data_IF_272496040139
#
_entry.id   IF_272496040139
#
_cell.length_a   1.000
_cell.length_b   1.000
_cell.length_c   1.000
_cell.angle_alpha   90.00
_cell.angle_beta   90.00
_cell.angle_gamma   90.00
#
_symmetry.space_group_name_H-M   'P 1'
#
loop_
_entity.id
_entity.type
_entity.pdbx_description
1 polymer ?
#
# COMPACT_ATOMS: atom_id res chain seq x y z
N UNK A 1 44.34 -17.35 36.57
CA UNK A 1 44.03 -15.96 35.94
C UNK A 1 43.51 -15.67 34.43
N UNK A 2 43.25 -16.44 33.82
CA UNK A 2 42.86 -16.11 32.56
C UNK A 2 41.69 -15.33 32.59
N UNK A 3 42.13 -13.96 32.51
CA UNK A 3 40.32 -12.81 32.66
C UNK A 3 40.53 -13.05 30.67
N UNK A 4 40.08 -13.60 29.91
CA UNK A 4 39.97 -12.47 28.62
C UNK A 4 40.02 -11.72 28.40
N UNK A 5 40.91 -10.94 27.45
CA UNK A 5 41.00 -9.74 26.88
C UNK A 5 39.54 -9.70 25.30
N UNK A 6 37.92 -9.35 26.38
CA UNK A 6 37.60 -9.20 24.99
C UNK A 6 38.15 -8.10 24.24
N UNK A 7 39.23 -8.21 22.78
CA UNK A 7 39.30 -7.26 22.19
C UNK A 7 37.91 -6.83 21.91
N UNK A 8 38.01 -5.48 22.02
CA UNK A 8 36.54 -5.03 21.36
C UNK A 8 36.87 -4.94 19.94
N UNK A 9 35.82 -6.01 19.41
CA UNK A 9 36.11 -5.58 17.59
C UNK A 9 36.10 -4.45 16.84
N UNK A 10 36.71 -3.48 16.84
CA UNK A 10 37.13 -2.83 15.61
C UNK A 10 35.54 -2.81 14.97
N UNK A 11 34.76 -2.01 14.78
CA UNK A 11 33.95 -2.20 13.82
C UNK A 11 34.53 -1.32 12.13
N UNK A 12 34.50 -2.31 11.45
CA UNK A 12 35.19 -2.13 10.01
C UNK A 12 34.00 -0.92 9.65
N UNK A 13 35.37 0.26 9.56
CA UNK A 13 34.67 1.49 8.60
C UNK A 13 34.17 1.44 7.44
N UNK A 14 34.53 0.39 6.42
CA UNK A 14 33.57 -0.06 5.58
C UNK A 14 31.85 -0.75 5.50
N UNK A 15 32.04 -1.42 7.13
CA UNK A 15 30.65 -1.59 7.19
C UNK A 15 29.79 -0.51 7.92
N UNK A 16 30.41 0.77 8.51
CA UNK A 16 29.83 2.34 8.73
C UNK A 16 29.65 2.70 7.99
N UNK A 17 30.28 2.84 7.07
CA UNK A 17 30.25 3.61 6.01
C UNK A 17 29.80 2.95 4.79
N UNK A 18 28.61 3.59 3.89
CA UNK A 18 28.04 3.12 2.45
C UNK A 18 28.39 3.48 2.01
N UNK A 19 29.39 3.19 0.73
CA UNK A 19 30.07 3.76 0.21
C UNK A 19 28.63 4.13 -1.44
N UNK A 20 27.63 3.10 -1.86
CA UNK A 20 26.71 3.11 -2.72
C UNK A 20 25.32 2.49 -2.30
N UNK A 21 25.21 3.49 -1.82
CA UNK A 21 24.16 3.52 -0.85
C UNK A 21 22.84 4.21 -1.75
N UNK A 22 21.61 4.11 -2.34
CA UNK A 22 20.74 5.01 -2.93
C UNK A 22 19.79 4.64 -2.20
N UNK A 23 18.85 5.50 -1.37
CA UNK A 23 17.74 5.10 -1.03
C UNK A 23 16.77 5.42 -1.70
N UNK A 24 15.85 4.44 -1.68
CA UNK A 24 14.46 4.83 -2.15
C UNK A 24 13.23 5.92 -1.52
N UNK A 25 13.00 6.64 -2.79
CA UNK A 25 12.46 8.18 -2.09
C UNK A 25 11.10 7.59 -2.51
N UNK A 26 10.49 8.35 -1.36
CA UNK A 26 9.04 8.26 -1.37
C UNK A 26 8.41 8.68 -2.52
N UNK A 27 8.54 10.29 -3.19
CA UNK A 27 7.99 10.51 -4.53
C UNK A 27 8.40 9.90 -5.64
N UNK A 28 9.07 8.41 -5.75
CA UNK A 28 8.93 8.08 -6.93
C UNK A 28 8.48 6.76 -7.19
N UNK A 29 7.34 6.94 -7.27
CA UNK A 29 6.25 5.54 -7.36
C UNK A 29 5.49 5.83 -8.42
N UNK A 30 4.60 5.07 -8.80
CA UNK A 30 3.98 4.98 -10.07
C UNK A 30 2.76 3.77 -10.07
N UNK A 31 1.77 3.98 -9.88
CA UNK A 31 0.19 2.90 -9.60
C UNK A 31 -0.36 2.77 -10.84
N UNK A 32 -0.73 1.75 -10.79
CA UNK A 32 -1.80 1.69 -11.96
C UNK A 32 -2.75 0.74 -11.74
N UNK A 33 -3.88 1.18 -11.88
CA UNK A 33 -5.36 0.83 -11.21
C UNK A 33 -6.11 0.78 -12.75
N UNK A 34 -6.67 -0.22 -13.10
CA UNK A 34 -7.70 -0.18 -14.70
C UNK A 34 -8.66 0.80 -14.10
N UNK A 35 -9.35 1.66 -15.34
CA UNK A 35 -9.92 2.63 -15.06
C UNK A 35 -9.68 4.38 -14.56
N UNK A 36 -8.61 4.28 -13.83
CA UNK A 36 -8.13 5.06 -13.36
C UNK A 36 -6.77 5.60 -13.50
N UNK A 37 -6.61 6.99 -13.86
CA UNK A 37 -5.57 7.50 -14.60
C UNK A 37 -4.04 7.33 -13.70
N UNK A 38 -3.14 6.82 -14.14
CA UNK A 38 -1.88 6.86 -12.94
C UNK A 38 -1.42 8.07 -12.60
N UNK A 39 -1.25 9.36 -13.24
CA UNK A 39 -1.35 11.04 -12.48
C UNK A 39 -2.25 11.31 -11.79
N UNK A 40 -3.48 10.77 -11.51
CA UNK A 40 -4.02 11.20 -10.28
C UNK A 40 -3.73 10.54 -8.91
N UNK A 41 -3.12 9.62 -9.24
CA UNK A 41 -2.65 9.17 -7.60
C UNK A 41 -1.42 10.38 -7.00
N UNK A 42 -2.26 10.76 -5.80
CA UNK A 42 -1.38 11.60 -5.51
C UNK A 42 -0.19 10.91 -4.01
N UNK A 43 -0.86 10.25 -3.38
CA UNK A 43 -0.32 9.26 -2.37
C UNK A 43 -0.81 7.80 -2.10
N UNK A 44 0.05 6.89 -1.95
CA UNK A 44 -0.73 5.56 -1.39
C UNK A 44 0.26 4.93 -0.18
N UNK A 45 -0.13 4.09 -0.02
CA UNK A 45 0.62 2.99 0.87
C UNK A 45 0.85 1.68 0.55
N UNK A 46 2.08 1.08 0.93
CA UNK A 46 2.96 0.21 0.55
C UNK A 46 1.80 -1.48 1.61
N UNK A 47 1.70 -2.29 1.03
CA UNK A 47 0.97 -3.73 1.39
C UNK A 47 1.51 -3.62 2.99
N UNK A 48 1.02 -4.07 3.40
CA UNK A 48 1.43 -4.88 4.96
C UNK A 48 0.90 -6.04 5.49
N UNK A 49 1.66 -6.87 5.73
CA UNK A 49 1.40 -8.11 6.31
C UNK A 49 1.27 -8.37 7.74
N UNK A 50 0.09 -8.99 8.50
CA UNK A 50 0.08 -8.95 9.69
C UNK A 50 0.07 -10.90 10.28
N UNK A 51 0.66 -11.42 11.14
CA UNK A 51 0.21 -12.54 11.91
C UNK A 51 -0.49 -12.74 12.89
N UNK A 52 -1.28 -13.75 12.96
CA UNK A 52 -1.66 -14.25 14.49
C UNK A 52 -0.25 -14.85 14.87
N UNK A 53 -0.86 -14.95 16.30
CA UNK A 53 -0.02 -15.68 17.18
C UNK A 53 -1.20 -16.98 18.05
N UNK A 54 0.16 -18.22 17.57
CA UNK A 54 -0.31 -19.20 18.40
C UNK A 54 0.48 -19.56 19.75
N UNK A 55 0.00 -19.52 20.80
CA UNK A 55 0.71 -19.72 22.12
C UNK A 55 0.74 -21.50 21.94
N UNK A 56 1.79 -22.57 22.56
CA UNK A 56 1.77 -23.51 23.40
C UNK A 56 2.24 -23.67 24.37
N UNK A 57 1.46 -24.10 25.62
CA UNK A 57 1.53 -24.02 27.16
C UNK A 57 2.63 -25.07 27.39
N UNK A 58 3.50 -25.34 27.73
CA UNK A 58 4.47 -26.34 28.33
C UNK A 58 4.72 -26.33 29.84
N UNK A 59 4.57 -27.00 30.60
CA UNK A 59 4.43 -26.63 32.04
C UNK A 59 5.31 -24.94 32.46
N UNK A 60 6.08 -24.53 32.56
CA UNK A 60 6.81 -23.33 32.72
C UNK A 60 7.21 -22.52 31.94
N UNK A 61 7.00 -22.98 30.56
CA UNK A 61 7.63 -22.61 29.33
C UNK A 61 6.22 -22.35 28.15
N UNK A 62 6.45 -21.69 27.39
CA UNK A 62 5.64 -21.27 26.39
C UNK A 62 6.45 -21.18 25.06
N UNK A 63 5.31 -21.87 24.13
CA UNK A 63 6.10 -21.69 22.61
C UNK A 63 5.51 -20.66 22.12
N UNK A 64 5.65 -19.65 21.50
CA UNK A 64 5.07 -19.12 20.43
C UNK A 64 5.39 -19.25 18.69
N UNK A 65 4.32 -19.61 18.59
CA UNK A 65 3.87 -20.01 16.91
C UNK A 65 3.39 -18.94 15.25
N UNK A 66 3.63 -18.83 14.72
CA UNK A 66 3.08 -18.27 13.69
C UNK A 66 1.70 -18.64 13.47
N UNK A 67 0.73 -17.71 13.46
CA UNK A 67 -0.86 -18.01 12.80
C UNK A 67 -1.25 -17.74 11.42
N UNK A 68 -2.53 -17.45 11.27
CA UNK A 68 -2.65 -17.10 10.04
C UNK A 68 -2.09 -15.59 9.82
N UNK A 69 -1.66 -15.26 8.30
CA UNK A 69 -1.54 -14.18 7.64
C UNK A 69 -2.77 -13.42 7.63
N UNK A 70 -2.73 -11.84 7.67
CA UNK A 70 -3.82 -10.81 7.37
C UNK A 70 -3.33 -9.62 6.58
N UNK A 71 -3.35 -9.60 5.36
CA UNK A 71 -2.92 -8.10 4.68
C UNK A 71 -3.52 -7.14 5.00
N UNK A 72 -2.84 -6.27 5.41
CA UNK A 72 -3.74 -4.51 5.95
C UNK A 72 -4.30 -3.87 4.66
N UNK A 73 -4.92 -3.31 4.95
CA UNK A 73 -6.33 -2.07 3.55
C UNK A 73 -4.70 -1.35 3.64
N UNK A 74 -4.80 -0.84 1.89
CA UNK A 74 -3.73 -0.18 1.48
C UNK A 74 -4.97 1.26 1.28
N UNK A 75 -4.58 2.36 1.63
CA UNK A 75 -5.38 3.73 1.58
C UNK A 75 -4.49 4.60 0.17
N UNK A 76 -5.37 5.20 -0.58
CA UNK A 76 -5.04 5.87 -1.58
C UNK A 76 -5.40 7.02 -1.51
N UNK A 77 -4.82 8.24 -2.25
CA UNK A 77 -5.24 9.68 -2.29
C UNK A 77 -4.96 9.99 -3.47
N UNK A 78 -6.26 10.35 -4.03
CA UNK A 78 -6.30 11.14 -5.50
C UNK A 78 -6.69 12.78 -5.74
N UNK A 79 -6.07 13.12 -6.60
CA UNK A 79 -6.42 14.50 -7.14
C UNK A 79 -7.30 14.06 -7.55
N UNK A 80 -8.82 15.51 -7.49
CA UNK A 80 -9.77 15.22 -8.12
C UNK A 80 -9.53 16.67 -9.32
N UNK A 81 -9.30 16.31 -10.65
CA UNK A 81 -9.52 17.30 -11.32
C UNK A 81 -10.44 17.88 -12.62
N UNK A 82 -11.16 18.54 -12.96
CA UNK A 82 -12.18 18.77 -13.66
C UNK A 82 -12.48 17.72 -14.82
N UNK A 83 -11.45 17.75 -15.33
CA UNK A 83 -11.35 16.05 -16.47
C UNK A 83 -10.24 15.83 -16.56
N UNK A 84 -10.02 14.66 -16.41
CA UNK A 84 -11.38 13.16 -15.92
C UNK A 84 -11.78 13.54 -14.53
N UNK A 85 -12.68 12.98 -13.75
CA UNK A 85 -12.99 13.60 -12.64
C UNK A 85 -12.44 12.12 -12.18
N UNK A 86 -11.88 12.13 -10.87
CA UNK A 86 -11.78 11.08 -10.16
C UNK A 86 -12.71 10.38 -9.70
N UNK A 87 -13.67 11.62 -9.16
CA UNK A 87 -14.90 10.75 -8.22
C UNK A 87 -15.58 9.79 -9.32
N UNK A 88 -16.01 10.70 -10.33
CA UNK A 88 -16.68 9.55 -11.15
C UNK A 88 -15.84 8.47 -11.77
N UNK A 89 -14.45 8.08 -11.92
CA UNK A 89 -14.03 6.80 -12.55
C UNK A 89 -14.02 6.05 -10.95
N UNK A 90 -13.95 6.86 -9.88
CA UNK A 90 -14.10 5.68 -8.31
C UNK A 90 -15.40 5.38 -8.56
N UNK A 91 -16.08 6.12 -8.40
CA UNK A 91 -18.12 5.54 -8.35
C UNK A 91 -18.32 4.81 -9.60
N UNK A 92 -17.92 4.27 -10.50
CA UNK A 92 -18.29 3.56 -11.24
C UNK A 92 -17.43 2.27 -11.27
N UNK A 93 -16.27 2.00 -10.24
CA UNK A 93 -15.79 1.07 -9.42
C UNK A 93 -16.90 0.47 -8.78
N UNK A 94 -17.22 1.62 -8.06
CA UNK A 94 -18.16 1.36 -7.01
C UNK A 94 -19.30 0.66 -7.65
N UNK A 95 -20.19 1.44 -8.62
CA UNK A 95 -21.46 0.91 -9.20
C UNK A 95 -21.25 -1.11 -9.66
N UNK A 96 -20.38 -1.49 -9.68
CA UNK A 96 -19.55 -2.60 -9.98
C UNK A 96 -20.20 -3.64 -9.00
N UNK A 97 -19.71 -2.92 -8.05
CA UNK A 97 -19.71 -3.91 -6.74
C UNK A 97 -21.65 -3.30 -5.39
N UNK A 98 -21.57 -2.46 -5.81
CA UNK A 98 -22.90 -2.12 -5.05
C UNK A 98 -23.66 -0.68 -6.19
N UNK A 99 -25.02 -1.04 -6.41
CA UNK A 99 -25.34 0.19 -6.81
C UNK A 99 -26.64 1.17 -6.14
N UNK A 100 -26.40 2.42 -6.28
CA UNK A 100 -26.51 2.94 -5.32
C UNK A 100 -28.30 3.10 -5.24
N UNK A 101 -29.26 3.03 -6.16
CA UNK A 101 -30.31 3.51 -6.38
C UNK A 101 -30.90 2.30 -6.22
N UNK A 102 -30.75 0.68 -6.60
CA UNK A 102 -31.48 -0.32 -6.29
C UNK A 102 -31.03 -1.12 -5.14
N UNK A 103 -29.70 -0.89 -4.84
CA UNK A 103 -29.51 -1.61 -3.64
C UNK A 103 -28.97 -2.59 -4.11
N UNK A 104 -28.49 -2.82 -5.02
CA UNK A 104 -27.91 -4.65 -5.88
C UNK A 104 -26.97 -4.63 -5.68
N UNK A 105 -25.97 -5.64 -5.11
CA UNK A 105 -24.68 -6.26 -5.23
C UNK A 105 -24.14 -6.72 -6.83
N UNK A 106 -22.98 -6.34 -6.97
CA UNK A 106 -22.63 -7.85 -7.95
C UNK A 106 -21.51 -8.62 -7.38
N UNK A 107 -21.32 -9.72 -8.81
CA UNK A 107 -20.52 -10.61 -7.98
C UNK A 107 -19.26 -10.35 -8.23
N UNK A 108 -18.05 -10.75 -7.08
CA UNK A 108 -17.02 -10.56 -7.20
C UNK A 108 -15.93 -10.35 -8.31
N UNK A 109 -16.63 -11.48 -9.15
CA UNK A 109 -15.74 -11.10 -10.40
C UNK A 109 -15.60 -9.74 -11.25
N UNK A 110 -16.65 -9.06 -11.17
CA UNK A 110 -16.85 -7.86 -11.41
C UNK A 110 -16.07 -6.58 -11.25
N UNK A 111 -16.18 -6.55 -9.76
CA UNK A 111 -15.25 -5.78 -9.35
C UNK A 111 -13.93 -5.56 -8.25
N UNK A 112 -13.66 -6.98 -8.33
CA UNK A 112 -12.43 -6.90 -7.85
C UNK A 112 -11.17 -6.57 -9.51
N UNK A 113 -10.17 -6.34 -8.50
CA UNK A 113 -9.14 -5.62 -9.83
C UNK A 113 -7.83 -6.22 -9.57
N UNK A 114 -6.64 -6.52 -9.99
CA UNK A 114 -5.44 -6.12 -9.90
C UNK A 114 -4.82 -4.75 -10.42
N UNK A 115 -3.97 -4.67 -9.24
CA UNK A 115 -3.29 -3.37 -8.88
C UNK A 115 -1.87 -3.74 -8.95
N UNK A 116 -1.01 -3.01 -9.70
CA UNK A 116 0.31 -2.69 -9.83
C UNK A 116 1.09 -1.32 -9.49
N UNK A 117 1.83 -1.40 -8.64
CA UNK A 117 2.51 0.31 -8.30
C UNK A 117 4.17 -0.59 -8.54
N UNK A 118 4.86 0.69 -8.67
CA UNK A 118 5.85 0.43 -8.84
C UNK A 118 7.02 1.45 -8.12
N UNK A 119 7.74 1.48 -7.61
CA UNK A 119 8.68 2.32 -6.64
C UNK A 119 9.78 2.06 -8.20
N UNK A 120 10.49 3.72 -8.19
CA UNK A 120 10.95 4.02 -9.75
C UNK A 120 12.52 4.35 -8.57
N UNK A 121 14.13 4.33 -9.27
CA UNK A 121 14.88 4.98 -8.90
C UNK A 121 15.15 6.32 -9.19
N UNK A 122 16.30 6.93 -9.30
CA UNK A 122 16.69 7.83 -9.43
C UNK A 122 16.30 8.62 -11.28
N UNK A 123 17.11 7.28 -12.61
CA UNK A 123 16.73 7.33 -13.61
C UNK A 123 15.29 7.41 -14.11
N UNK A 124 14.38 6.72 -13.18
CA UNK A 124 13.22 6.24 -13.77
C UNK A 124 13.02 4.58 -13.96
N UNK A 125 13.72 4.00 -13.53
CA UNK A 125 13.72 2.50 -13.46
C UNK A 125 13.44 2.06 -12.33
N UNK A 126 12.68 0.90 -12.97
CA UNK A 126 11.84 -0.06 -11.93
C UNK A 126 12.55 -0.78 -10.77
N UNK A 127 12.50 -0.24 -9.72
CA UNK A 127 13.55 -0.97 -8.64
C UNK A 127 12.73 -1.73 -7.66
N UNK A 128 11.31 -1.82 -7.63
CA UNK A 128 10.11 -2.31 -6.74
C UNK A 128 8.72 -2.23 -7.00
N UNK A 129 8.60 -3.96 -7.24
CA UNK A 129 7.29 -3.56 -8.27
C UNK A 129 6.08 -4.78 -7.07
N UNK A 130 5.17 -4.38 -7.41
CA UNK A 130 3.99 -4.85 -5.87
C UNK A 130 2.83 -5.12 -6.90
N UNK A 131 2.17 -6.53 -6.73
CA UNK A 131 0.93 -6.43 -7.15
C UNK A 131 0.09 -7.05 -6.40
N UNK A 132 -1.28 -6.82 -6.21
CA UNK A 132 -1.96 -6.66 -5.33
C UNK A 132 -3.14 -7.39 -6.08
N UNK A 133 -3.18 -8.83 -5.72
CA UNK A 133 -4.38 -9.51 -6.71
C UNK A 133 -5.65 -9.32 -6.22
N UNK A 134 -6.77 -9.47 -6.46
CA UNK A 134 -8.60 -9.31 -6.04
C UNK A 134 -8.60 -8.00 -5.39
N UNK A 135 -8.11 -7.07 -5.51
CA UNK A 135 -8.20 -5.62 -4.63
C UNK A 135 -10.06 -5.46 -5.22
N UNK A 136 -10.57 -4.60 -4.26
CA UNK A 136 -11.62 -3.74 -4.18
C UNK A 136 -11.51 -2.86 -3.52
N UNK A 137 -12.50 -1.98 -3.82
CA UNK A 137 -13.22 -0.72 -2.61
C UNK A 137 -14.09 -1.19 -1.32
N UNK A 138 -13.42 -0.86 -0.22
CA UNK A 138 -13.65 -1.20 0.91
C UNK A 138 -14.29 -0.01 1.41
N UNK A 139 -14.00 0.97 1.18
CA UNK A 139 -14.64 2.43 1.70
C UNK A 139 -14.23 3.58 0.89
N UNK A 140 -14.91 4.87 0.10
CA UNK A 140 -14.94 5.82 -0.17
C UNK A 140 -14.80 6.83 0.49
N UNK A 141 -14.06 7.81 -0.06
CA UNK A 141 -14.50 9.39 0.87
C UNK A 141 -13.97 10.39 0.04
N UNK A 142 -15.18 11.03 -0.90
CA UNK A 142 -15.18 12.30 -1.36
C UNK A 142 -14.39 13.76 -0.50
N UNK A 143 -13.59 14.25 -1.23
CA UNK A 143 -13.15 15.40 -0.01
C UNK A 143 -14.16 16.67 0.14
N UNK A 144 -13.43 16.88 1.59
CA UNK A 144 -14.82 18.50 1.39
C UNK A 144 -14.81 19.96 0.78
N UNK A 145 -15.96 19.94 0.75
CA UNK A 145 -15.59 21.63 -0.09
C UNK A 145 -15.63 22.77 0.92
N UNK A 146 -15.26 23.67 0.88
CA UNK A 146 -15.17 25.05 1.53
C UNK A 146 -14.80 26.21 0.55
N UNK A 147 -16.10 27.07 1.02
CA UNK A 147 -16.16 28.62 0.22
C UNK A 147 -14.72 28.97 0.54
N UNK A 148 -14.04 29.02 1.97
CA UNK A 148 -13.37 30.26 2.42
C UNK A 148 -12.16 29.63 2.23
N UNK A 149 -11.98 28.24 1.31
CA UNK A 149 -10.83 27.84 1.08
C UNK A 149 -10.09 27.76 -0.39
N UNK A 150 -9.50 28.57 -0.52
CA UNK A 150 -8.94 29.06 -1.90
C UNK A 150 -8.34 28.81 -2.40
N UNK A 151 -6.46 27.88 -2.14
CA UNK A 151 -5.41 27.27 -2.13
C UNK A 151 -5.64 25.92 -2.02
N UNK A 152 -6.80 25.51 -1.40
CA UNK A 152 -6.70 23.67 -1.41
C UNK A 152 -7.37 23.18 -2.98
N UNK A 153 -6.63 22.13 -3.20
CA UNK A 153 -7.18 20.90 -3.67
C UNK A 153 -8.16 20.16 -3.03
N UNK A 154 -9.39 19.91 -4.13
CA UNK A 154 -10.61 18.52 -3.96
C UNK A 154 -9.22 17.15 -3.88
N UNK A 155 -9.85 16.60 -3.17
CA UNK A 155 -9.38 15.06 -3.03
C UNK A 155 -9.97 14.03 -3.07
N UNK A 156 -9.57 12.95 -3.45
CA UNK A 156 -10.55 11.96 -3.68
C UNK A 156 -9.53 10.49 -2.81
N UNK A 157 -10.34 10.08 -1.21
CA UNK A 157 -9.63 9.30 -0.63
C UNK A 157 -10.58 7.77 -0.84
N UNK A 158 -9.69 6.35 -0.79
CA UNK A 158 -9.88 5.08 -1.13
C UNK A 158 -9.25 4.57 0.17
N UNK A 159 -10.04 3.62 0.50
CA UNK A 159 -9.35 2.20 0.74
C UNK A 159 -9.93 1.29 -0.06
N UNK A 160 -8.84 0.44 0.10
CA UNK A 160 -8.64 -0.80 -0.73
C UNK A 160 -8.36 -2.13 0.43
N UNK A 161 -9.21 -3.17 0.03
CA UNK A 161 -8.98 -4.65 0.38
C UNK A 161 -8.62 -5.67 -0.38
N UNK A 162 -7.42 -6.20 -0.34
CA UNK A 162 -6.94 -7.28 -1.15
C UNK A 162 -7.10 -8.42 -1.16
N UNK A 163 -6.56 -9.93 -1.59
CA UNK A 163 -6.73 -11.06 -1.39
C UNK A 163 -4.91 -11.17 -0.69
N UNK A 164 -4.25 -10.89 -1.56
CA UNK A 164 -2.80 -10.66 -1.24
C UNK A 164 -1.86 -9.88 -1.82
N UNK A 165 -0.89 -10.08 -1.57
CA UNK A 165 0.22 -8.92 -2.72
C UNK A 165 1.56 -9.82 -2.45
N UNK A 166 1.74 -9.81 -3.75
CA UNK A 166 3.01 -10.35 -4.30
C UNK A 166 4.08 -9.13 -4.58
N UNK A 167 5.32 -9.54 -3.82
CA UNK A 167 6.50 -8.37 -4.30
C UNK A 167 7.24 -9.22 -5.55
N UNK A 168 7.53 -8.63 -6.52
CA UNK A 168 7.65 -9.07 -7.69
C UNK A 168 9.20 -8.98 -7.67
N UNK A 169 9.66 -8.03 -7.46
CA UNK A 169 11.20 -7.48 -7.29
C UNK A 169 11.45 -6.37 -6.49
#
# INVERSE_FOLDING_TARGET
NKRGEQMAQLIDPTEAMFTAFEPKMQNRFIMYIDGIPAYLIKKTSRPSITFGEVVLDHINVKRKLKGKGDWQDVTIELYDPVVPSAAQAVMEWVRLSHESVTGRDGYADFYKKDITFNVLGPVGDKVEEWTLKGAFILSTAAGDLDWSSGEAFVTMGLTLKYDYAILQY
#
